data_IF_800874855417
#
_entry.id   IF_800874855417
#
_cell.length_a   1.000
_cell.length_b   1.000
_cell.length_c   1.000
_cell.angle_alpha   90.00
_cell.angle_beta   90.00
_cell.angle_gamma   90.00
#
_symmetry.space_group_name_H-M   'P 1'
#
loop_
_entity.id
_entity.type
_entity.pdbx_description
1 polymer ?
#
# COMPACT_ATOMS: atom_id res chain seq x y z
N UNK A 1 -3.27 -0.80 7.64
CA UNK A 1 -1.69 -1.42 7.30
C UNK A 1 -1.48 -2.42 6.66
N UNK A 2 -0.75 -2.47 5.46
CA UNK A 2 -0.35 -3.47 4.71
C UNK A 2 1.12 -3.98 4.96
N UNK A 3 1.47 -5.30 5.26
CA UNK A 3 2.56 -5.70 5.68
C UNK A 3 2.65 -6.50 4.42
N UNK A 4 4.44 -6.23 3.85
CA UNK A 4 4.69 -6.80 2.38
C UNK A 4 6.00 -7.61 2.94
N UNK A 5 5.84 -8.37 2.11
CA UNK A 5 7.75 -8.99 1.63
C UNK A 5 8.20 -7.97 0.84
N UNK A 6 9.84 -7.89 1.22
CA UNK A 6 11.01 -7.19 0.24
C UNK A 6 10.52 -7.24 -1.53
N UNK A 7 10.18 -8.67 -1.68
CA UNK A 7 9.57 -8.83 -3.52
C UNK A 7 8.60 -7.81 -4.05
N UNK A 8 7.87 -7.49 -3.15
CA UNK A 8 6.73 -6.53 -3.48
C UNK A 8 7.15 -5.35 -3.87
N UNK A 9 6.63 -4.55 -5.18
CA UNK A 9 7.29 -3.70 -5.42
C UNK A 9 6.09 -2.66 -5.17
N UNK A 10 5.86 -1.48 -4.19
CA UNK A 10 4.75 -0.85 -3.79
C UNK A 10 4.10 -0.50 -5.00
N UNK A 11 4.14 0.10 -5.87
CA UNK A 11 3.42 0.41 -7.14
C UNK A 11 2.69 -0.14 -7.97
N UNK A 12 3.27 -2.27 -7.92
CA UNK A 12 2.57 -3.43 -8.03
C UNK A 12 1.16 -3.47 -6.78
N UNK A 13 1.71 -3.33 -5.63
CA UNK A 13 0.70 -3.43 -4.75
C UNK A 13 -0.44 -2.33 -5.07
N UNK A 14 -0.27 -1.14 -5.13
CA UNK A 14 -0.83 -0.09 -5.43
C UNK A 14 -1.95 -0.18 -6.62
N UNK A 15 -1.19 -0.39 -7.25
CA UNK A 15 -2.28 -0.62 -8.93
C UNK A 15 -2.75 -1.75 -8.86
N UNK A 16 -2.38 -2.91 -8.35
CA UNK A 16 -3.91 -3.77 -7.88
C UNK A 16 -4.92 -3.29 -7.14
N UNK A 17 -4.39 -2.43 -6.20
CA UNK A 17 -5.42 -2.14 -4.99
C UNK A 17 -6.63 -1.32 -5.85
N UNK A 18 -6.26 0.21 -6.28
CA UNK A 18 -6.39 0.72 -6.50
C UNK A 18 -7.55 0.59 -8.28
N UNK A 19 -6.68 -0.29 -8.85
CA UNK A 19 -7.68 -0.79 -10.39
C UNK A 19 -8.39 -1.86 -10.06
N UNK A 20 -8.43 -2.88 -9.12
CA UNK A 20 -9.18 -4.41 -9.06
C UNK A 20 -10.68 -3.46 -8.17
N UNK A 21 -10.39 -2.85 -7.01
CA UNK A 21 -11.44 -2.30 -6.32
C UNK A 21 -12.05 -1.22 -7.27
N UNK A 22 -11.39 -0.49 -7.71
CA UNK A 22 -12.43 0.49 -9.02
C UNK A 22 -13.10 -0.63 -10.21
N UNK A 23 -12.38 -1.49 -10.40
CA UNK A 23 -13.23 -2.43 -11.49
C UNK A 23 -14.48 -2.77 -10.79
N UNK A 24 -14.17 -3.60 -9.03
CA UNK A 24 -15.31 -4.32 -8.98
C UNK A 24 -16.07 -3.60 -8.34
N UNK A 25 -16.14 -1.91 -7.84
CA UNK A 25 -17.23 -1.28 -7.43
C UNK A 25 -18.11 -0.47 -8.45
N UNK A 26 -16.99 -0.02 -9.78
CA UNK A 26 -18.31 0.03 -11.02
C UNK A 26 -19.24 -1.26 -11.45
N UNK A 27 -18.68 -2.71 -11.12
CA UNK A 27 -19.31 -3.67 -11.94
C UNK A 27 -20.54 -3.72 -10.68
N UNK A 28 -20.36 -3.66 -9.34
CA UNK A 28 -21.55 -3.92 -8.52
C UNK A 28 -22.34 -2.86 -8.17
N UNK A 29 -22.40 -1.11 -8.62
CA UNK A 29 -22.40 -0.34 -8.32
C UNK A 29 -22.66 0.31 -9.63
N UNK A 30 -23.21 0.19 -10.47
CA UNK A 30 -23.00 1.27 -11.75
C UNK A 30 -23.32 2.56 -11.72
N UNK A 31 -24.18 2.59 -10.34
CA UNK A 31 -24.79 4.48 -10.60
C UNK A 31 -24.01 5.38 -9.78
N UNK A 32 -22.91 4.97 -9.89
CA UNK A 32 -21.09 5.78 -9.03
C UNK A 32 -20.91 6.03 -10.14
N UNK A 33 -21.03 5.72 -11.64
CA UNK A 33 -20.85 6.37 -12.68
C UNK A 33 -21.59 7.59 -13.36
N UNK A 34 -22.27 7.89 -12.68
CA UNK A 34 -23.06 9.05 -13.07
C UNK A 34 -22.60 10.66 -11.68
N UNK A 35 -21.57 10.34 -11.09
CA UNK A 35 -21.49 10.67 -10.05
C UNK A 35 -19.70 11.34 -10.54
N UNK A 36 -19.10 10.22 -11.07
CA UNK A 36 -18.04 10.12 -11.24
C UNK A 36 -17.25 9.68 -12.58
N UNK A 37 -17.88 11.20 -13.63
CA UNK A 37 -17.39 11.40 -14.74
C UNK A 37 -16.19 11.05 -15.12
N UNK A 38 -15.64 10.33 -16.30
CA UNK A 38 -14.47 9.87 -16.52
C UNK A 38 -13.80 8.43 -15.93
N UNK A 39 -14.89 8.06 -15.40
CA UNK A 39 -14.57 6.50 -15.33
C UNK A 39 -13.42 6.58 -14.08
N UNK A 40 -12.81 6.98 -13.44
CA UNK A 40 -12.04 7.19 -11.99
C UNK A 40 -12.74 7.07 -10.97
N UNK A 41 -12.29 6.19 -10.27
CA UNK A 41 -13.05 5.87 -9.03
C UNK A 41 -11.72 6.73 -7.47
N UNK A 42 -10.85 6.81 -8.11
CA UNK A 42 -9.75 6.81 -7.28
C UNK A 42 -8.71 8.01 -7.86
N UNK A 43 -8.08 9.18 -7.13
CA UNK A 43 -7.12 10.07 -7.40
C UNK A 43 -6.10 9.16 -8.22
N UNK A 44 -5.46 9.65 -9.07
CA UNK A 44 -4.15 9.18 -9.76
C UNK A 44 -3.25 8.77 -8.85
N UNK A 45 -2.74 9.62 -7.86
CA UNK A 45 -1.61 9.62 -6.95
C UNK A 45 -2.13 9.08 -5.23
N UNK A 46 -0.84 8.49 -4.82
CA UNK A 46 -1.22 7.81 -3.67
C UNK A 46 0.06 8.30 -2.68
N UNK A 47 -0.16 8.72 -1.58
CA UNK A 47 1.20 7.96 0.09
C UNK A 47 1.27 7.05 0.07
N UNK A 48 3.13 6.96 0.46
CA UNK A 48 3.40 6.05 1.39
C UNK A 48 3.85 5.76 2.64
N UNK A 49 4.12 5.62 3.49
CA UNK A 49 5.06 5.78 4.21
C UNK A 49 5.71 4.17 5.10
N UNK A 50 7.03 4.42 5.34
CA UNK A 50 7.23 3.19 6.36
C UNK A 50 6.59 3.20 7.62
N UNK A 51 6.39 2.15 7.99
CA UNK A 51 6.05 1.92 9.64
C UNK A 51 6.95 0.74 10.30
N UNK A 52 7.44 1.30 11.52
CA UNK A 52 8.24 0.18 12.33
C UNK A 52 7.65 0.31 13.53
N UNK A 53 7.61 -0.70 14.15
CA UNK A 53 7.07 -0.76 15.66
C UNK A 53 8.41 -0.93 16.41
N UNK A 54 9.39 -1.29 15.88
CA UNK A 54 10.78 -0.95 16.48
C UNK A 54 11.42 0.36 16.62
N UNK A 55 11.84 0.56 17.82
CA UNK A 55 12.66 2.15 18.47
C UNK A 55 14.29 1.91 17.99
N UNK A 56 14.62 3.03 17.49
CA UNK A 56 16.00 3.20 17.03
C UNK A 56 16.82 2.37 18.12
N UNK A 57 16.60 2.38 19.68
CA UNK A 57 17.74 1.69 20.29
C UNK A 57 17.19 -0.03 20.57
N UNK A 58 16.38 -0.48 19.96
CA UNK A 58 16.11 -1.87 19.42
C UNK A 58 16.83 -1.72 18.23
N UNK A 59 17.14 -1.38 17.37
CA UNK A 59 17.43 -1.35 16.16
C UNK A 59 19.51 -1.29 15.94
N UNK A 60 19.96 -0.27 17.27
CA UNK A 60 21.05 -0.09 17.47
C UNK A 60 21.75 -1.27 18.17
N UNK A 61 20.70 -1.61 19.29
CA UNK A 61 20.90 -3.10 20.20
C UNK A 61 20.90 -4.32 19.05
N UNK A 62 20.07 -4.28 18.48
CA UNK A 62 20.35 -5.46 17.50
C UNK A 62 21.34 -5.72 16.51
N UNK A 63 21.80 -4.28 16.21
CA UNK A 63 23.11 -4.43 15.22
C UNK A 63 24.15 -4.47 16.16
N UNK A 64 24.77 -4.24 17.30
CA UNK A 64 26.05 -4.48 17.99
C UNK A 64 25.66 -5.77 18.28
N UNK A 65 25.06 -6.96 18.71
CA UNK A 65 24.92 -7.90 19.05
C UNK A 65 24.89 -8.97 17.66
N UNK A 66 25.11 -8.51 16.27
CA UNK A 66 25.10 -9.18 15.07
C UNK A 66 26.24 -9.51 14.92
N UNK A 67 27.34 -9.09 15.25
CA UNK A 67 29.27 -9.77 15.17
C UNK A 67 29.45 -10.76 16.24
N UNK A 68 28.73 -10.74 17.75
CA UNK A 68 29.39 -11.60 18.69
C UNK A 68 28.91 -12.94 18.31
N UNK A 69 28.14 -13.26 16.99
CA UNK A 69 28.08 -14.83 17.02
C UNK A 69 29.09 -15.55 15.85
#
# INVERSE_FOLDING_TARGET
>A
LIECSPQHQIPNIIKALKGVSARLLFLKHPEIKRYLWGGNLWNPSYFVATVSENTEEQIRNYIQNQQVK
#
